data_IF_212621040651
#
_entry.id   IF_212621040651
#
_cell.length_a   1.000
_cell.length_b   1.000
_cell.length_c   1.000
_cell.angle_alpha   90.00
_cell.angle_beta   90.00
_cell.angle_gamma   90.00
#
_symmetry.space_group_name_H-M   'P 1'
#
loop_
_entity.id
_entity.type
_entity.pdbx_description
1 polymer ?
#
# COMPACT_ATOMS: atom_id res chain seq x y z
N UNK A 1 3.31 -43.24 13.25
CA UNK A 1 2.16 -41.96 12.06
C UNK A 1 2.38 -40.94 11.66
N UNK A 2 3.21 -40.12 11.02
CA UNK A 2 3.91 -38.74 11.06
C UNK A 2 2.79 -38.34 9.75
N UNK A 3 2.33 -37.59 10.34
CA UNK A 3 1.27 -37.10 9.78
C UNK A 3 1.94 -35.61 8.96
N UNK A 4 2.44 -35.53 8.31
CA UNK A 4 2.66 -34.30 7.35
C UNK A 4 2.28 -33.62 7.08
N UNK A 5 2.16 -32.10 7.58
CA UNK A 5 0.93 -31.28 7.28
C UNK A 5 1.22 -30.92 5.50
N UNK A 6 -0.17 -30.56 4.73
CA UNK A 6 -0.16 -30.46 3.52
C UNK A 6 0.45 -29.29 2.94
N UNK A 7 1.59 -29.36 2.49
CA UNK A 7 2.14 -28.00 1.82
C UNK A 7 1.39 -27.02 1.34
N UNK A 8 1.82 -26.05 1.95
CA UNK A 8 0.79 -24.99 1.26
C UNK A 8 0.53 -24.83 -0.49
N UNK A 9 -0.71 -25.40 -0.59
CA UNK A 9 -0.84 -25.14 -2.08
C UNK A 9 -0.87 -23.80 -2.55
N UNK A 10 0.00 -23.14 -3.12
CA UNK A 10 -0.46 -21.64 -3.47
C UNK A 10 -1.60 -22.07 -4.99
N UNK A 11 -2.72 -21.75 -4.35
CA UNK A 11 -3.76 -21.53 -5.11
C UNK A 11 -3.23 -20.37 -6.30
N UNK A 12 -3.04 -20.48 -7.91
CA UNK A 12 -3.22 -19.45 -8.64
C UNK A 12 -4.15 -19.31 -9.37
N UNK A 13 -5.20 -19.59 -8.34
CA UNK A 13 -6.89 -19.00 -9.06
C UNK A 13 -6.75 -17.66 -8.02
N UNK A 14 -6.28 -16.83 -8.10
CA UNK A 14 -7.29 -15.33 -7.42
C UNK A 14 -6.57 -14.04 -7.98
N UNK A 15 -6.41 -13.96 -9.28
CA UNK A 15 -5.30 -12.39 -9.55
C UNK A 15 -6.40 -11.31 -9.25
N UNK A 16 -7.80 -11.69 -9.52
CA UNK A 16 -8.53 -10.00 -9.52
C UNK A 16 -8.90 -9.89 -7.90
N UNK A 17 -8.77 -10.41 -6.95
CA UNK A 17 -9.27 -10.39 -5.37
C UNK A 17 -7.76 -10.10 -5.46
N UNK A 18 -6.82 -10.40 -5.01
CA UNK A 18 -5.44 -9.78 -5.07
C UNK A 18 -4.87 -8.53 -5.59
N UNK A 19 -5.38 -8.73 -6.68
CA UNK A 19 -4.63 -7.20 -7.46
C UNK A 19 -5.83 -6.10 -6.82
N UNK A 20 -7.29 -6.43 -6.27
CA UNK A 20 -8.83 -5.20 -5.89
C UNK A 20 -8.43 -5.17 -4.69
N UNK A 21 -7.52 -5.92 -3.57
CA UNK A 21 -7.09 -5.94 -1.96
C UNK A 21 -5.89 -4.70 -2.48
N UNK A 22 -4.80 -5.24 -3.37
CA UNK A 22 -3.78 -4.39 -3.50
C UNK A 22 -4.27 -2.71 -3.68
N UNK A 23 -4.89 -2.50 -4.59
CA UNK A 23 -5.53 -1.30 -5.52
C UNK A 23 -6.30 -0.80 -4.14
N UNK A 24 -7.44 -1.09 -3.01
CA UNK A 24 -7.98 -0.69 -1.99
C UNK A 24 -7.13 -0.35 -0.98
N UNK A 25 -5.77 -0.96 -0.93
CA UNK A 25 -5.30 -1.04 0.54
C UNK A 25 -3.98 0.62 -0.18
N UNK A 26 -4.12 0.78 -1.20
CA UNK A 26 -3.49 1.85 -1.95
C UNK A 26 -4.03 3.27 -1.31
N UNK A 27 -2.84 3.99 -1.14
CA UNK A 27 -3.28 5.84 -0.20
C UNK A 27 -4.00 6.16 -1.17
N UNK A 28 -4.05 6.63 -2.67
CA UNK A 28 -5.17 7.31 -3.17
C UNK A 28 -6.46 6.66 -3.33
N UNK A 29 -6.75 5.42 -2.73
CA UNK A 29 -8.13 4.56 -3.05
C UNK A 29 -9.00 5.46 -1.15
N UNK A 30 -7.62 5.26 -0.18
CA UNK A 30 -8.11 5.44 1.39
C UNK A 30 -8.37 6.95 1.23
N UNK A 31 -7.71 8.01 0.52
CA UNK A 31 -7.76 9.26 0.34
C UNK A 31 -8.84 9.52 -0.31
N UNK A 32 -9.65 8.96 -1.07
CA UNK A 32 -11.05 8.92 -1.75
C UNK A 32 -12.36 8.90 -0.88
N UNK A 33 -12.05 7.42 -0.47
CA UNK A 33 -13.22 7.19 0.38
C UNK A 33 -13.38 7.86 1.68
N UNK A 34 -11.87 8.34 2.27
CA UNK A 34 -12.03 9.06 3.73
C UNK A 34 -12.58 10.68 3.11
N UNK A 35 -12.59 11.08 2.00
CA UNK A 35 -13.59 12.31 1.64
C UNK A 35 -15.21 12.00 1.18
N UNK A 36 -15.24 10.83 1.36
CA UNK A 36 -16.68 10.33 0.89
C UNK A 36 -17.06 10.47 0.16
N UNK A 37 -18.75 10.55 -0.42
CA UNK A 37 -18.82 10.82 -1.70
C UNK A 37 -19.93 9.29 -2.21
N UNK A 38 -20.40 9.48 -3.70
CA UNK A 38 -20.99 8.83 -4.48
C UNK A 38 -20.32 7.50 -4.71
N UNK A 39 -20.71 6.23 -4.54
CA UNK A 39 -20.07 4.88 -5.24
C UNK A 39 -20.43 4.68 -6.80
N UNK A 40 -19.46 4.10 -7.25
CA UNK A 40 -19.98 3.42 -8.56
C UNK A 40 -20.02 2.50 -9.05
N UNK A 41 -21.26 1.48 -9.82
CA UNK A 41 -21.03 0.63 -10.20
C UNK A 41 -19.76 0.12 -11.27
N UNK A 42 -19.79 -0.96 -11.97
CA UNK A 42 -18.96 -1.00 -13.07
C UNK A 42 -19.43 -0.59 -14.49
N UNK A 43 -20.64 0.17 -14.23
CA UNK A 43 -21.64 0.68 -15.58
C UNK A 43 -21.28 2.17 -15.19
N UNK A 44 -20.36 2.58 -14.09
CA UNK A 44 -20.43 4.38 -14.19
C UNK A 44 -21.79 4.74 -13.46
N UNK A 45 -22.98 3.84 -13.06
CA UNK A 45 -24.14 4.56 -12.54
C UNK A 45 -23.95 4.42 -10.83
N UNK A 46 -24.35 5.26 -10.39
CA UNK A 46 -24.20 5.68 -8.61
C UNK A 46 -24.86 4.61 -8.16
N UNK A 47 -23.76 3.73 -7.22
CA UNK A 47 -24.34 2.56 -6.60
C UNK A 47 -23.97 2.76 -5.50
N UNK A 48 -24.86 3.66 -4.55
CA UNK A 48 -24.80 4.19 -3.14
C UNK A 48 -24.10 5.27 -2.55
N UNK A 49 -24.02 5.11 -1.30
CA UNK A 49 -22.98 6.65 -0.57
C UNK A 49 -22.16 5.29 0.09
N UNK A 50 -20.43 5.81 0.55
CA UNK A 50 -19.58 5.52 1.04
C UNK A 50 -20.29 5.75 2.86
N UNK A 51 -20.59 4.60 4.02
CA UNK A 51 -21.03 4.84 4.88
C UNK A 51 -20.15 6.14 5.79
N UNK A 52 -20.60 6.58 7.01
CA UNK A 52 -20.00 7.44 7.67
C UNK A 52 -19.01 6.36 8.71
N UNK A 53 -19.49 5.44 8.51
CA UNK A 53 -17.96 4.20 9.61
C UNK A 53 -16.97 4.01 8.75
N UNK A 54 -17.28 3.69 7.43
CA UNK A 54 -16.37 3.42 6.47
C UNK A 54 -15.41 4.96 6.07
N UNK A 55 -15.94 5.67 6.06
CA UNK A 55 -15.40 6.86 6.04
C UNK A 55 -14.45 7.50 7.21
N UNK A 56 -14.91 6.97 8.23
CA UNK A 56 -14.15 6.93 9.60
C UNK A 56 -12.87 6.14 9.83
N UNK A 57 -13.14 5.17 9.52
CA UNK A 57 -11.99 4.05 9.50
C UNK A 57 -10.87 4.67 8.60
N UNK A 58 -11.78 5.24 7.43
CA UNK A 58 -10.61 5.57 6.12
C UNK A 58 -9.34 6.41 6.32
N UNK A 59 -10.20 7.17 7.18
CA UNK A 59 -9.41 8.66 8.06
C UNK A 59 -8.33 8.00 9.08
N UNK A 60 -8.82 6.92 9.62
CA UNK A 60 -7.58 6.89 11.01
C UNK A 60 -6.57 5.93 9.70
N UNK A 61 -7.46 4.87 8.95
CA UNK A 61 -6.19 4.15 8.08
C UNK A 61 -4.81 5.24 6.93
N UNK A 62 -5.58 6.36 6.86
CA UNK A 62 -5.02 7.37 5.85
C UNK A 62 -4.05 7.81 6.81
N UNK A 63 -4.21 8.14 8.32
CA UNK A 63 -2.94 9.01 8.90
C UNK A 63 -2.21 7.98 8.99
N UNK A 64 -2.65 6.44 9.15
CA UNK A 64 -1.20 5.77 9.55
C UNK A 64 -0.49 5.50 8.32
N UNK A 65 -1.23 5.21 6.99
CA UNK A 65 -0.75 5.38 5.67
C UNK A 65 0.38 6.40 5.54
N UNK A 66 -0.09 7.54 6.07
CA UNK A 66 0.79 9.35 5.76
C UNK A 66 1.98 8.94 6.12
N UNK A 67 1.85 8.25 7.77
CA UNK A 67 3.22 8.48 8.48
C UNK A 67 4.08 7.06 7.93
N UNK A 68 3.75 6.33 7.74
CA UNK A 68 4.38 5.57 6.69
C UNK A 68 5.39 5.46 5.77
N UNK A 69 5.05 6.65 4.85
CA UNK A 69 5.34 7.15 3.48
C UNK A 69 6.28 8.32 3.66
N UNK A 70 6.19 9.11 5.15
CA UNK A 70 7.18 10.12 5.76
C UNK A 70 7.97 9.24 6.09
N UNK A 71 7.93 8.18 6.56
CA UNK A 71 9.18 7.45 7.37
C UNK A 71 10.16 7.02 6.03
N UNK A 72 9.24 6.42 5.28
CA UNK A 72 9.75 5.77 4.05
C UNK A 72 10.59 6.69 3.35
N UNK A 73 9.96 7.94 2.41
CA UNK A 73 11.15 8.91 1.84
C UNK A 73 12.09 9.34 2.80
N UNK A 74 11.80 9.32 4.35
CA UNK A 74 13.35 10.06 5.24
C UNK A 74 14.29 9.07 5.01
N UNK A 75 13.89 7.69 4.81
CA UNK A 75 15.10 6.33 4.65
C UNK A 75 15.52 6.25 3.63
N UNK A 76 14.61 6.71 1.83
CA UNK A 76 15.93 6.87 1.02
C UNK A 76 16.29 8.30 1.21
N UNK A 77 16.32 9.15 1.67
CA UNK A 77 17.17 10.14 1.28
C UNK A 77 18.29 10.30 2.10
N UNK A 78 18.28 9.36 3.27
CA UNK A 78 19.61 9.13 4.07
C UNK A 78 20.17 8.06 3.76
N UNK A 79 19.80 7.15 2.65
CA UNK A 79 20.70 6.35 1.67
C UNK A 79 21.87 6.58 0.55
N UNK A 80 21.24 8.02 0.01
CA UNK A 80 22.04 8.69 -0.99
C UNK A 80 22.81 9.43 -0.43
N UNK A 81 23.40 10.19 1.11
CA UNK A 81 23.90 10.71 1.65
C UNK A 81 25.03 10.01 1.92
N UNK A 82 25.74 8.90 1.41
CA UNK A 82 27.21 7.87 1.43
C UNK A 82 28.60 9.48 1.22
N UNK A 83 29.21 9.64 2.18
CA UNK A 83 30.34 10.28 1.77
C UNK A 83 31.34 9.29 0.78
N UNK A 84 31.48 10.09 -0.22
CA UNK A 84 32.34 9.64 -0.84
C UNK A 84 33.87 9.45 -0.24
N UNK A 85 34.54 8.52 -0.31
CA UNK A 85 35.43 8.03 0.22
C UNK A 85 36.56 8.33 -0.66
N UNK A 86 37.32 9.50 -0.39
CA UNK A 86 38.80 9.96 -1.27
C UNK A 86 39.34 8.39 -1.49
N UNK A 87 38.91 8.19 -2.84
CA UNK A 87 40.10 7.51 -3.96
C UNK A 87 41.16 8.39 -3.84
N UNK A 88 42.28 8.17 -2.87
CA UNK A 88 43.77 8.57 -3.48
C UNK A 88 44.37 7.83 -4.57
N UNK A 89 44.41 8.27 -5.85
CA UNK A 89 45.28 7.81 -6.82
C UNK A 89 46.30 8.52 -7.07
N UNK A 90 47.23 8.41 -7.42
CA UNK A 90 49.08 8.89 -7.84
C UNK A 90 49.68 8.28 -6.58
N UNK A 91 50.95 7.67 -7.41
CA UNK A 91 51.18 6.94 -8.27
C UNK A 91 52.40 7.68 -8.55
N UNK A 92 53.60 7.87 -8.09
CA UNK A 92 55.13 7.79 -8.48
C UNK A 92 56.14 7.51 -7.62
#
# INVERSE_FOLDING_TARGET
MDFLPPKSRKTHFLPVVDTLNTYTSHAKYVRCVAAGGMRYDLNGEPCGEVTETAIKHATERFKALERKFRVGRNRSNNSDSKPEAESATDGR
#
